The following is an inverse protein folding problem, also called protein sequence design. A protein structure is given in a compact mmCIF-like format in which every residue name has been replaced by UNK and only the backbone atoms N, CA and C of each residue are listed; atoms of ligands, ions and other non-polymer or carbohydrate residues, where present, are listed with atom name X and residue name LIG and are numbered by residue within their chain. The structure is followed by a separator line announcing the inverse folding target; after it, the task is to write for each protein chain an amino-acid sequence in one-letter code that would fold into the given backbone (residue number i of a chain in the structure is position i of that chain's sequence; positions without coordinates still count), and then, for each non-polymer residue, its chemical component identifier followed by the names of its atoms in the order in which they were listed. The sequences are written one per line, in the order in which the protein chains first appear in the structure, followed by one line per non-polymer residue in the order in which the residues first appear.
data_IF_982504787970
#
_entry.id   IF_982504787970
#
_cell.length_a   1.000
_cell.length_b   1.000
_cell.length_c   1.000
_cell.angle_alpha   90.00
_cell.angle_beta   90.00
_cell.angle_gamma   90.00
#
_symmetry.space_group_name_H-M   'P 1'
#
loop_
_entity.id
_entity.type
_entity.pdbx_description
1 polymer ?
#
# COMPACT_ATOMS: atom_id res chain seq x y z
N UNK A 1 38.71 2.01 -20.79
CA UNK A 1 37.59 1.30 -21.69
C UNK A 1 37.16 0.11 -20.86
N UNK A 2 36.17 0.66 -19.92
CA UNK A 2 35.47 -0.59 -19.28
C UNK A 2 33.97 -0.79 -19.44
N UNK A 3 34.17 -1.88 -20.42
CA UNK A 3 32.97 -2.95 -20.07
C UNK A 3 32.06 -2.42 -19.17
N UNK A 4 30.89 -2.43 -19.70
CA UNK A 4 29.64 -2.49 -18.72
C UNK A 4 29.03 -3.50 -18.75
N UNK A 5 28.98 -4.37 -17.59
CA UNK A 5 28.35 -5.52 -17.56
C UNK A 5 26.92 -5.31 -17.88
N UNK A 6 25.59 -5.62 -18.54
CA UNK A 6 24.90 -5.86 -18.63
C UNK A 6 24.13 -6.29 -17.18
N UNK A 7 23.08 -5.26 -17.11
CA UNK A 7 21.98 -5.12 -15.78
C UNK A 7 21.27 -6.30 -16.09
N UNK A 8 21.56 -7.36 -15.58
CA UNK A 8 20.72 -8.61 -15.18
C UNK A 8 19.73 -8.95 -14.57
N UNK A 9 19.03 -7.43 -13.60
CA UNK A 9 18.37 -7.70 -13.01
C UNK A 9 18.22 -8.20 -11.77
N UNK A 10 19.72 -8.66 -11.33
CA UNK A 10 19.72 -10.12 -10.55
C UNK A 10 20.35 -8.95 -9.33
N UNK A 11 21.15 -7.53 -9.32
CA UNK A 11 21.76 -7.20 -8.08
C UNK A 11 20.53 -5.75 -8.51
N UNK A 12 19.47 -6.18 -7.29
CA UNK A 12 18.64 -5.13 -6.39
C UNK A 12 19.59 -4.59 -5.43
N UNK A 13 20.39 -3.87 -5.69
CA UNK A 13 21.60 -3.46 -4.45
C UNK A 13 20.80 -1.72 -4.25
N UNK A 14 20.37 -2.04 -3.43
CA UNK A 14 19.90 -0.86 -2.44
C UNK A 14 18.55 -1.43 -1.84
N UNK A 15 18.69 -2.88 -1.27
CA UNK A 15 17.79 -3.17 0.03
C UNK A 15 18.80 -4.16 0.56
N UNK A 16 18.94 -4.27 2.30
CA UNK A 16 19.11 -4.96 3.10
C UNK A 16 18.38 -6.52 2.65
N UNK A 17 19.12 -7.42 3.31
CA UNK A 17 18.33 -8.68 3.01
C UNK A 17 17.51 -8.61 4.14
N UNK A 18 16.49 -8.89 4.43
CA UNK A 18 15.05 -8.76 5.55
C UNK A 18 14.97 -10.32 6.38
N UNK A 19 15.51 -10.19 7.47
CA UNK A 19 15.28 -11.03 8.64
C UNK A 19 13.77 -11.90 8.28
N UNK A 20 13.93 -13.03 8.67
CA UNK A 20 12.31 -13.94 8.75
C UNK A 20 10.97 -13.23 9.48
N UNK A 21 11.21 -12.27 10.73
CA UNK A 21 10.56 -11.70 11.45
C UNK A 21 10.11 -10.26 10.85
N UNK A 22 10.91 -9.48 10.35
CA UNK A 22 10.50 -8.66 9.26
C UNK A 22 9.67 -8.68 7.92
N UNK A 23 9.87 -9.86 7.41
CA UNK A 23 9.40 -10.74 6.02
C UNK A 23 7.67 -10.65 6.70
N UNK A 24 7.67 -11.26 7.99
CA UNK A 24 6.48 -11.27 8.51
C UNK A 24 5.66 -10.72 8.65
N UNK A 25 6.35 -9.01 9.91
CA UNK A 25 5.56 -8.17 9.88
C UNK A 25 5.34 -7.46 8.49
N UNK A 26 5.75 -7.23 7.42
CA UNK A 26 5.58 -6.50 6.53
C UNK A 26 4.72 -7.41 5.79
N UNK A 27 4.16 -9.00 5.66
CA UNK A 27 3.32 -9.63 5.27
C UNK A 27 1.73 -9.12 6.33
N UNK A 28 2.05 -8.99 7.38
CA UNK A 28 0.80 -8.24 8.26
C UNK A 28 0.64 -7.06 7.85
N UNK A 29 1.04 -6.20 7.86
CA UNK A 29 0.99 -4.84 7.38
C UNK A 29 0.11 -5.19 5.85
N UNK A 30 0.71 -5.68 5.02
CA UNK A 30 0.12 -5.81 3.86
C UNK A 30 -1.54 -6.85 3.83
N UNK A 31 -1.15 -7.44 4.60
CA UNK A 31 -2.90 -8.14 5.37
C UNK A 31 -3.89 -7.49 5.80
N UNK A 32 -3.16 -6.44 6.76
CA UNK A 32 -3.84 -6.06 7.18
C UNK A 32 -4.76 -4.23 6.19
N UNK A 33 -3.92 -3.92 5.30
CA UNK A 33 -4.26 -3.10 4.16
C UNK A 33 -5.19 -3.53 3.00
N UNK A 34 -4.85 -4.73 2.85
CA UNK A 34 -5.88 -5.35 2.27
C UNK A 34 -7.01 -5.85 2.48
N UNK A 35 -7.08 -6.22 3.86
CA UNK A 35 -8.74 -6.19 4.96
C UNK A 35 -9.52 -5.07 5.03
N UNK A 36 -8.69 -3.76 4.96
CA UNK A 36 -9.25 -2.25 5.15
C UNK A 36 -9.95 -2.32 4.15
N UNK A 37 -9.04 -2.31 2.72
CA UNK A 37 -9.34 -1.60 1.70
C UNK A 37 -10.95 -2.77 0.86
N UNK A 38 -10.36 -3.87 1.49
CA UNK A 38 -11.49 -5.09 0.74
C UNK A 38 -13.43 -4.46 1.45
N UNK A 39 -12.98 -4.02 2.86
CA UNK A 39 -13.60 -3.34 3.69
C UNK A 39 -14.53 -2.54 3.03
N UNK A 40 -13.72 -1.42 2.46
CA UNK A 40 -14.02 -0.13 2.11
C UNK A 40 -14.51 -0.78 1.08
N UNK A 41 -14.34 -1.37 -0.15
CA UNK A 41 -15.09 -1.32 -1.35
C UNK A 41 -16.26 -2.59 -1.24
N UNK A 42 -16.33 -2.66 -0.28
CA UNK A 42 -17.88 -3.54 0.26
C UNK A 42 -18.72 -2.69 0.56
N UNK A 43 -18.21 -1.37 1.53
CA UNK A 43 -19.13 -0.24 1.82
C UNK A 43 -19.61 0.86 0.75
N UNK A 44 -18.46 0.88 0.29
CA UNK A 44 -18.99 1.74 -1.48
C UNK A 44 -20.00 0.91 -2.31
N UNK A 45 -20.00 -0.29 -2.18
CA UNK A 45 -21.15 -0.68 -3.20
C UNK A 45 -22.64 -0.66 -2.64
N UNK A 46 -22.14 -0.74 -0.85
CA UNK A 46 -23.52 -0.62 -0.41
C UNK A 46 -24.20 1.40 -0.32
N UNK A 47 -23.32 1.84 -0.30
CA UNK A 47 -23.44 3.31 -0.24
C UNK A 47 -24.20 3.30 -1.71
N UNK A 48 -23.64 2.99 -3.06
CA UNK A 48 -24.75 2.98 -4.34
C UNK A 48 -25.12 3.36 -3.82
N UNK A 49 -26.66 1.76 -3.28
CA UNK A 49 -27.73 1.38 -3.32
C UNK A 49 -28.73 1.69 -2.07
N UNK A 50 -27.47 2.52 -0.98
CA UNK A 50 -28.68 3.23 0.13
C UNK A 50 -29.32 4.75 -0.59
N UNK A 51 -30.75 5.10 0.52
CA UNK A 51 -31.62 5.97 -0.41
C UNK A 51 -30.86 7.03 0.49
N UNK A 52 -29.89 8.18 -0.15
CA UNK A 52 -29.63 9.22 0.23
C UNK A 52 -29.56 10.15 -0.66
N UNK A 53 -29.01 11.40 -0.56
CA UNK A 53 -29.71 12.71 -1.17
C UNK A 53 -28.12 12.54 -2.60
N UNK A 54 -28.09 12.47 -3.28
CA UNK A 54 -27.10 13.18 -4.18
C UNK A 54 -25.79 13.90 -3.56
N UNK A 55 -26.31 14.53 -2.54
CA UNK A 55 -24.96 15.65 -1.72
C UNK A 55 -24.26 14.53 -0.92
N UNK A 56 -24.81 13.54 -0.35
CA UNK A 56 -24.34 13.10 1.24
C UNK A 56 -24.06 11.78 0.09
N UNK A 57 -24.47 11.28 -0.86
CA UNK A 57 -23.18 10.27 -1.18
C UNK A 57 -22.04 11.24 -1.99
N UNK A 58 -22.20 11.78 -2.55
CA UNK A 58 -21.36 12.12 -3.32
C UNK A 58 -19.87 12.15 -1.94
N UNK A 59 -20.59 13.23 -1.39
CA UNK A 59 -19.58 13.50 -0.18
C UNK A 59 -19.14 11.85 0.73
N UNK A 60 -19.65 11.29 1.20
CA UNK A 60 -19.37 9.83 1.40
C UNK A 60 -18.42 9.11 0.80
N UNK A 61 -18.78 9.60 -1.05
CA UNK A 61 -17.55 8.67 -1.84
C UNK A 61 -16.31 9.42 -2.16
N UNK A 62 -16.17 11.10 -1.74
CA UNK A 62 -14.92 11.27 -1.47
C UNK A 62 -14.06 10.95 -0.17
N UNK A 63 -15.12 10.61 0.95
CA UNK A 63 -14.44 10.51 2.48
C UNK A 63 -14.16 8.62 2.03
N UNK A 64 -14.62 7.69 0.99
CA UNK A 64 -13.95 6.36 1.18
C UNK A 64 -12.67 6.35 0.11
N UNK A 65 -12.90 7.06 -0.93
CA UNK A 65 -11.40 7.27 -2.26
C UNK A 65 -10.14 7.96 -1.06
N UNK A 66 -10.53 9.19 -0.28
CA UNK A 66 -10.05 9.44 0.75
C UNK A 66 -9.06 8.19 1.60
N UNK A 67 -10.03 7.48 2.41
CA UNK A 67 -9.76 6.40 3.15
C UNK A 67 -8.43 5.42 2.54
N UNK A 68 -8.95 5.25 0.72
CA UNK A 68 -8.27 3.74 0.19
C UNK A 68 -7.27 4.66 -0.10
N UNK A 69 -6.99 5.72 0.11
CA UNK A 69 -5.41 6.21 -0.60
C UNK A 69 -4.57 6.29 0.19
N UNK A 70 -5.19 6.71 2.02
CA UNK A 70 -4.26 7.34 3.09
C UNK A 70 -4.32 5.37 3.60
N UNK A 71 -4.80 4.35 3.39
CA UNK A 71 -4.47 2.91 4.03
C UNK A 71 -2.94 2.79 2.96
N UNK A 72 -3.50 2.75 1.37
CA UNK A 72 -2.15 2.36 0.53
C UNK A 72 -1.17 3.40 1.28
N UNK A 73 -1.16 4.32 1.50
CA UNK A 73 0.36 5.44 1.90
C UNK A 73 0.37 4.92 3.39
N UNK A 74 -0.28 4.33 4.23
CA UNK A 74 -0.03 4.12 5.78
C UNK A 74 0.67 2.44 5.47
N UNK A 75 0.20 1.78 4.56
CA UNK A 75 0.96 0.90 4.15
C UNK A 75 2.20 0.62 3.83
N UNK A 76 2.41 1.61 2.88
CA UNK A 76 3.69 1.78 1.97
C UNK A 76 4.58 2.34 3.35
N UNK A 77 4.26 3.19 3.81
CA UNK A 77 5.18 4.07 4.82
C UNK A 77 5.73 2.85 5.88
N UNK A 78 4.89 1.99 6.65
CA UNK A 78 4.50 0.71 7.49
C UNK A 78 5.63 -0.22 6.85
N UNK A 79 5.54 -0.45 5.27
CA UNK A 79 6.60 -1.20 4.94
C UNK A 79 8.04 -0.77 4.72
N UNK A 80 8.22 0.42 4.34
CA UNK A 80 9.41 1.34 4.07
C UNK A 80 9.89 1.38 5.75
N UNK A 81 9.31 1.45 6.80
CA UNK A 81 10.05 1.11 8.33
C UNK A 81 10.60 -0.03 8.89
N UNK A 82 9.88 -1.18 7.83
CA UNK A 82 10.90 -2.26 8.13
C UNK A 82 11.83 -3.01 6.96
N UNK A 83 11.76 -2.17 5.64
CA UNK A 83 12.83 -2.46 5.02
C UNK A 83 13.88 -1.59 5.15
N UNK A 84 13.72 -0.20 5.73
CA UNK A 84 14.39 1.01 5.70
C UNK A 84 15.51 0.80 4.50
N UNK A 85 15.24 1.63 3.51
CA UNK A 85 15.60 1.53 2.28
C UNK A 85 16.96 2.74 2.92
N UNK A 86 17.86 2.31 1.93
CA UNK A 86 19.41 3.63 2.60
C UNK A 86 18.48 4.52 2.08
N UNK A 87 19.22 6.13 1.74
CA UNK A 87 18.69 7.27 1.75
C UNK A 87 18.73 7.33 0.22
N UNK A 88 19.45 6.68 -0.54
CA UNK A 88 19.56 7.23 -1.74
C UNK A 88 18.68 5.57 -2.80
N UNK A 89 18.01 5.75 -2.29
CA UNK A 89 16.73 4.25 -2.91
C UNK A 89 15.70 4.93 -2.98
#
# INVERSE_FOLDING_TARGET
MSEAKPQDGSTVTGYRTLSHGEVGKMNQFKEISRQFIRLLREHADATHTETMSPDERFEAMEWIRQADMLMKQACMAACRSVTKPDIDC
#
